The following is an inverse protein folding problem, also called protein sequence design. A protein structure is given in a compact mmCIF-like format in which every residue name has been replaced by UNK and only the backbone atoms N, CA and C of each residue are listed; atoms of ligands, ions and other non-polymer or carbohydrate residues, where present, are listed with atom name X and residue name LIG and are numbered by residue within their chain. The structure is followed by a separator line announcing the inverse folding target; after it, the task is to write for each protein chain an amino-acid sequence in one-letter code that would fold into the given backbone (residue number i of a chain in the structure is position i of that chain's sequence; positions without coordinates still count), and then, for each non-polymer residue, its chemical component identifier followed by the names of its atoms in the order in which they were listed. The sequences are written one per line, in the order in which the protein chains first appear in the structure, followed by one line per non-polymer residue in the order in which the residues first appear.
data_IF_306285956716
#
_entry.id   IF_306285956716
#
_cell.length_a   1.000
_cell.length_b   1.000
_cell.length_c   1.000
_cell.angle_alpha   90.00
_cell.angle_beta   90.00
_cell.angle_gamma   90.00
#
_symmetry.space_group_name_H-M   'P 1'
#
loop_
_entity.id
_entity.type
_entity.pdbx_description
1 polymer ?
2 polymer ?
3 non-polymer ?
4 non-polymer ?
5 non-polymer ?
6 water ?
#
# COMPACT_ATOMS: atom_id res chain seq x y z
N UNK A 1 21.01 14.02 4.26
CA UNK A 1 19.98 13.37 5.12
C UNK A 1 20.48 13.15 6.53
N UNK A 2 19.58 13.31 7.51
CA UNK A 2 19.97 13.18 8.92
C UNK A 2 20.48 11.78 9.24
N UNK A 3 20.15 10.78 8.43
CA UNK A 3 20.63 9.42 8.64
C UNK A 3 21.86 9.10 7.81
N UNK A 4 22.39 10.05 7.06
CA UNK A 4 23.51 9.79 6.17
C UNK A 4 24.76 9.29 6.88
N UNK A 5 24.92 9.60 8.16
CA UNK A 5 26.13 9.20 8.88
C UNK A 5 26.02 7.83 9.53
N UNK A 6 24.85 7.18 9.50
CA UNK A 6 24.67 5.89 10.16
C UNK A 6 24.82 4.74 9.17
N UNK A 7 25.46 3.68 9.63
CA UNK A 7 25.64 2.48 8.81
C UNK A 7 24.30 1.91 8.38
N UNK A 8 24.25 1.38 7.15
CA UNK A 8 23.03 0.75 6.66
C UNK A 8 22.54 -0.33 7.62
N UNK A 9 23.45 -1.21 8.06
CA UNK A 9 23.03 -2.30 8.94
C UNK A 9 22.47 -1.77 10.25
N UNK A 10 23.03 -0.68 10.76
CA UNK A 10 22.53 -0.08 12.00
C UNK A 10 21.13 0.51 11.81
N UNK A 11 20.90 1.12 10.64
CA UNK A 11 19.57 1.65 10.34
C UNK A 11 18.53 0.55 10.30
N UNK A 12 18.87 -0.59 9.69
CA UNK A 12 17.95 -1.71 9.63
C UNK A 12 17.70 -2.24 11.05
N UNK A 13 18.77 -2.40 11.83
CA UNK A 13 18.62 -2.88 13.19
C UNK A 13 17.71 -1.96 13.98
N UNK A 14 17.90 -0.64 13.84
CA UNK A 14 17.09 0.30 14.61
C UNK A 14 15.66 0.38 14.09
N UNK A 15 15.44 0.16 12.80
CA UNK A 15 14.07 0.06 12.31
C UNK A 15 13.33 -1.08 12.99
N UNK A 16 14.01 -2.22 13.18
CA UNK A 16 13.37 -3.35 13.85
C UNK A 16 13.10 -3.04 15.32
N UNK A 17 14.03 -2.33 15.98
CA UNK A 17 13.80 -1.91 17.36
C UNK A 17 12.62 -0.95 17.45
N UNK A 18 12.57 0.03 16.55
CA UNK A 18 11.46 0.98 16.54
C UNK A 18 10.13 0.26 16.35
N UNK A 19 10.10 -0.76 15.49
CA UNK A 19 8.88 -1.54 15.32
C UNK A 19 8.46 -2.18 16.63
N UNK A 20 9.41 -2.82 17.33
CA UNK A 20 9.09 -3.44 18.61
C UNK A 20 8.55 -2.42 19.61
N UNK A 21 9.06 -1.20 19.56
CA UNK A 21 8.64 -0.12 20.43
C UNK A 21 7.43 0.63 19.90
N UNK A 22 6.89 0.22 18.75
CA UNK A 22 5.75 0.89 18.12
C UNK A 22 6.03 2.37 17.89
N UNK A 23 7.29 2.67 17.51
CA UNK A 23 7.71 4.02 17.17
C UNK A 23 7.83 4.10 15.65
N UNK A 24 6.69 4.22 14.98
CA UNK A 24 6.67 4.04 13.54
C UNK A 24 7.24 5.23 12.78
N UNK A 25 7.14 6.45 13.32
CA UNK A 25 7.82 7.58 12.68
C UNK A 25 9.32 7.36 12.66
N UNK A 26 9.90 6.95 13.79
CA UNK A 26 11.31 6.60 13.82
C UNK A 26 11.62 5.49 12.82
N UNK A 27 10.77 4.46 12.81
CA UNK A 27 10.98 3.33 11.92
C UNK A 27 11.04 3.77 10.47
N UNK A 28 10.14 4.67 10.08
CA UNK A 28 10.13 5.16 8.70
C UNK A 28 11.39 5.97 8.40
N UNK A 29 11.83 6.80 9.34
CA UNK A 29 13.04 7.60 9.12
C UNK A 29 14.26 6.71 8.98
N UNK A 30 14.34 5.65 9.79
CA UNK A 30 15.45 4.70 9.64
C UNK A 30 15.41 4.02 8.28
N UNK A 31 14.23 3.56 7.86
CA UNK A 31 14.14 2.86 6.57
C UNK A 31 14.35 3.81 5.40
N UNK A 32 13.89 5.05 5.51
CA UNK A 32 14.24 6.04 4.48
C UNK A 32 15.76 6.18 4.38
N UNK A 33 16.44 6.25 5.53
CA UNK A 33 17.89 6.33 5.50
C UNK A 33 18.52 5.11 4.86
N UNK A 34 17.97 3.92 5.12
CA UNK A 34 18.50 2.71 4.50
C UNK A 34 18.31 2.74 2.99
N UNK A 35 17.12 3.14 2.53
CA UNK A 35 16.88 3.25 1.09
C UNK A 35 17.90 4.18 0.46
N UNK A 36 18.17 5.31 1.10
CA UNK A 36 19.06 6.32 0.54
C UNK A 36 20.52 5.89 0.53
N UNK A 37 20.86 4.72 1.08
CA UNK A 37 22.21 4.20 0.88
C UNK A 37 22.44 3.74 -0.55
N UNK A 38 21.38 3.54 -1.33
CA UNK A 38 21.50 3.27 -2.75
C UNK A 38 21.44 1.81 -3.15
N UNK A 39 21.51 0.89 -2.20
CA UNK A 39 21.43 -0.53 -2.52
C UNK A 39 19.97 -0.97 -2.62
N UNK A 40 19.73 -1.98 -3.45
CA UNK A 40 18.41 -2.59 -3.50
C UNK A 40 18.08 -3.16 -2.11
N UNK A 41 16.78 -3.30 -1.85
CA UNK A 41 16.28 -3.81 -0.57
C UNK A 41 15.96 -5.29 -0.68
N UNK A 42 16.26 -6.03 0.38
CA UNK A 42 15.86 -7.42 0.48
C UNK A 42 14.35 -7.51 0.71
N UNK A 43 13.81 -8.72 0.62
CA UNK A 43 12.39 -8.94 0.86
C UNK A 43 12.02 -8.46 2.28
N UNK A 44 12.84 -8.81 3.26
CA UNK A 44 12.57 -8.41 4.64
C UNK A 44 12.58 -6.90 4.77
N UNK A 45 13.55 -6.26 4.09
CA UNK A 45 13.69 -4.81 4.20
C UNK A 45 12.55 -4.09 3.50
N UNK A 46 12.09 -4.60 2.36
CA UNK A 46 10.93 -4.03 1.71
C UNK A 46 9.72 -4.06 2.64
N UNK A 47 9.55 -5.15 3.38
CA UNK A 47 8.43 -5.24 4.30
C UNK A 47 8.57 -4.25 5.44
N UNK A 48 9.79 -4.06 5.96
CA UNK A 48 9.99 -3.06 7.00
C UNK A 48 9.64 -1.66 6.51
N UNK A 49 10.07 -1.32 5.29
CA UNK A 49 9.71 -0.04 4.70
C UNK A 49 8.21 0.15 4.66
N UNK A 50 7.50 -0.86 4.16
CA UNK A 50 6.04 -0.78 4.04
C UNK A 50 5.37 -0.68 5.40
N UNK A 51 5.76 -1.54 6.35
CA UNK A 51 5.18 -1.49 7.69
C UNK A 51 5.31 -0.09 8.28
N UNK A 52 6.51 0.49 8.18
CA UNK A 52 6.77 1.79 8.80
C UNK A 52 5.84 2.85 8.22
N UNK A 53 5.87 3.03 6.90
CA UNK A 53 5.09 4.11 6.31
C UNK A 53 3.59 3.83 6.34
N UNK A 54 3.19 2.57 6.27
CA UNK A 54 1.76 2.29 6.35
C UNK A 54 1.20 2.65 7.72
N UNK A 55 1.98 2.47 8.79
CA UNK A 55 1.51 2.85 10.11
C UNK A 55 1.51 4.37 10.28
N UNK A 56 2.53 5.04 9.73
CA UNK A 56 2.55 6.50 9.81
C UNK A 56 1.33 7.09 9.09
N UNK A 57 1.18 6.75 7.80
CA UNK A 57 0.05 7.32 7.05
C UNK A 57 -1.27 6.82 7.60
N UNK A 58 -1.29 5.62 8.18
CA UNK A 58 -2.52 5.11 8.74
C UNK A 58 -3.06 5.99 9.86
N UNK A 59 -2.16 6.44 10.74
CA UNK A 59 -2.57 7.39 11.77
C UNK A 59 -3.05 8.71 11.20
N UNK A 60 -2.39 9.18 10.14
CA UNK A 60 -2.78 10.44 9.51
C UNK A 60 -4.14 10.30 8.81
N UNK A 61 -4.37 9.17 8.13
CA UNK A 61 -5.66 8.95 7.49
C UNK A 61 -6.78 8.89 8.52
N UNK A 62 -6.56 8.19 9.63
CA UNK A 62 -7.60 8.12 10.65
C UNK A 62 -7.91 9.50 11.22
N UNK A 63 -6.87 10.31 11.48
CA UNK A 63 -7.10 11.65 11.98
C UNK A 63 -7.80 12.52 10.95
N UNK A 64 -7.39 12.43 9.69
CA UNK A 64 -8.02 13.20 8.63
C UNK A 64 -9.51 12.88 8.54
N UNK A 65 -9.87 11.59 8.66
CA UNK A 65 -11.27 11.23 8.55
C UNK A 65 -12.09 11.80 9.70
N UNK A 66 -11.53 11.77 10.91
CA UNK A 66 -12.19 12.40 12.06
C UNK A 66 -12.44 13.87 11.78
N UNK A 67 -11.40 14.59 11.35
CA UNK A 67 -11.51 16.03 11.18
C UNK A 67 -12.43 16.38 10.01
N UNK A 68 -12.37 15.59 8.93
CA UNK A 68 -13.24 15.84 7.78
C UNK A 68 -14.70 15.66 8.16
N UNK A 69 -15.01 14.63 8.95
CA UNK A 69 -16.38 14.41 9.40
C UNK A 69 -16.87 15.60 10.22
N UNK A 70 -16.04 16.08 11.15
CA UNK A 70 -16.38 17.27 11.92
C UNK A 70 -16.60 18.46 10.99
N UNK A 71 -15.73 18.61 9.99
CA UNK A 71 -15.84 19.74 9.09
C UNK A 71 -17.12 19.68 8.27
N UNK A 72 -17.48 18.49 7.78
CA UNK A 72 -18.71 18.35 7.02
C UNK A 72 -19.93 18.64 7.88
N UNK A 73 -19.92 18.20 9.13
CA UNK A 73 -21.03 18.51 10.03
C UNK A 73 -21.13 20.01 10.27
N UNK A 74 -19.99 20.69 10.40
CA UNK A 74 -20.00 22.14 10.59
C UNK A 74 -20.58 22.88 9.40
N UNK A 75 -20.63 22.23 8.23
CA UNK A 75 -21.19 22.82 7.01
C UNK A 75 -22.57 22.26 6.69
N UNK A 76 -23.31 21.81 7.70
CA UNK A 76 -24.66 21.29 7.48
C UNK A 76 -25.69 22.42 7.46
N UNK A 83 -15.98 29.43 12.70
CA UNK A 83 -14.64 29.92 12.46
C UNK A 83 -13.83 29.02 11.53
N UNK A 84 -12.62 29.45 11.18
CA UNK A 84 -11.80 28.70 10.24
C UNK A 84 -11.02 27.54 10.85
N UNK A 85 -11.13 27.33 12.16
CA UNK A 85 -10.20 26.45 12.86
C UNK A 85 -10.29 25.00 12.38
N UNK A 86 -11.51 24.49 12.19
CA UNK A 86 -11.68 23.10 11.77
C UNK A 86 -11.05 22.89 10.40
N UNK A 87 -11.34 23.78 9.45
CA UNK A 87 -10.73 23.70 8.13
C UNK A 87 -9.21 23.80 8.22
N UNK A 88 -8.71 24.76 9.01
CA UNK A 88 -7.28 24.95 9.12
C UNK A 88 -6.59 23.70 9.64
N UNK A 89 -7.15 23.09 10.68
CA UNK A 89 -6.49 21.94 11.29
C UNK A 89 -6.61 20.71 10.41
N UNK A 90 -7.76 20.53 9.76
CA UNK A 90 -7.87 19.47 8.76
C UNK A 90 -6.83 19.66 7.65
N UNK A 91 -6.65 20.89 7.20
CA UNK A 91 -5.64 21.18 6.16
C UNK A 91 -4.24 20.86 6.67
N UNK A 92 -3.97 21.16 7.95
CA UNK A 92 -2.66 20.87 8.52
C UNK A 92 -2.37 19.37 8.46
N UNK A 93 -3.31 18.56 8.91
CA UNK A 93 -3.13 17.11 8.88
C UNK A 93 -3.03 16.63 7.45
N UNK A 94 -3.92 17.14 6.58
CA UNK A 94 -3.90 16.78 5.17
C UNK A 94 -2.53 17.06 4.55
N UNK A 95 -1.96 18.23 4.83
CA UNK A 95 -0.68 18.58 4.26
C UNK A 95 0.44 17.66 4.75
N UNK A 96 0.40 17.29 6.04
CA UNK A 96 1.38 16.34 6.55
C UNK A 96 1.22 14.99 5.90
N UNK A 97 -0.02 14.54 5.74
CA UNK A 97 -0.30 13.27 5.05
C UNK A 97 0.25 13.29 3.64
N UNK A 98 -0.02 14.37 2.90
CA UNK A 98 0.50 14.46 1.53
C UNK A 98 2.03 14.46 1.53
N UNK A 99 2.64 15.08 2.54
CA UNK A 99 4.09 15.08 2.61
C UNK A 99 4.67 13.69 2.77
N UNK A 100 4.03 12.86 3.59
CA UNK A 100 4.49 11.48 3.77
C UNK A 100 4.30 10.71 2.46
N UNK A 101 3.14 10.84 1.83
CA UNK A 101 2.93 10.15 0.56
C UNK A 101 3.96 10.58 -0.47
N UNK A 102 4.22 11.88 -0.58
CA UNK A 102 5.22 12.35 -1.53
C UNK A 102 6.60 11.79 -1.22
N UNK A 103 6.93 11.65 0.06
CA UNK A 103 8.22 11.08 0.44
C UNK A 103 8.34 9.64 -0.04
N UNK A 104 7.30 8.84 0.21
CA UNK A 104 7.33 7.43 -0.21
C UNK A 104 7.43 7.35 -1.73
N UNK A 105 6.58 8.11 -2.43
CA UNK A 105 6.62 8.10 -3.89
C UNK A 105 7.99 8.54 -4.40
N UNK A 106 8.63 9.47 -3.70
CA UNK A 106 9.95 9.89 -4.10
C UNK A 106 10.98 8.79 -3.96
N UNK A 107 10.90 8.02 -2.88
CA UNK A 107 11.80 6.88 -2.70
C UNK A 107 11.58 5.85 -3.79
N UNK A 108 10.32 5.59 -4.14
CA UNK A 108 10.03 4.61 -5.18
C UNK A 108 10.58 5.09 -6.53
N UNK A 109 10.50 6.39 -6.80
CA UNK A 109 10.96 6.94 -8.06
C UNK A 109 12.46 7.20 -8.08
N UNK A 110 13.14 7.18 -6.91
CA UNK A 110 14.55 7.52 -6.82
C UNK A 110 15.21 6.62 -5.76
N UNK A 111 15.50 5.36 -6.11
CA UNK A 111 15.36 4.77 -7.44
C UNK A 111 14.95 3.32 -7.32
N UNK A 112 14.04 3.04 -6.38
CA UNK A 112 13.69 1.65 -6.07
C UNK A 112 13.05 0.95 -7.26
N UNK A 113 12.08 1.59 -7.92
CA UNK A 113 11.35 0.90 -8.97
C UNK A 113 12.27 0.62 -10.16
N UNK A 114 13.08 1.60 -10.57
CA UNK A 114 13.85 1.41 -11.79
C UNK A 114 14.93 0.34 -11.63
N UNK A 115 15.39 0.08 -10.40
CA UNK A 115 16.38 -0.96 -10.18
C UNK A 115 15.76 -2.32 -9.86
N UNK A 116 14.44 -2.40 -9.71
CA UNK A 116 13.77 -3.63 -9.33
C UNK A 116 13.47 -4.45 -10.58
N UNK A 117 14.16 -5.58 -10.73
CA UNK A 117 13.98 -6.43 -11.90
C UNK A 117 13.22 -7.71 -11.61
N UNK A 118 13.32 -8.22 -10.39
CA UNK A 118 12.60 -9.42 -10.02
C UNK A 118 11.14 -9.12 -9.76
N UNK A 119 10.28 -10.07 -10.13
CA UNK A 119 8.84 -9.88 -9.98
C UNK A 119 8.46 -9.49 -8.56
N UNK A 120 9.04 -10.17 -7.57
CA UNK A 120 8.63 -9.94 -6.18
C UNK A 120 8.90 -8.51 -5.75
N UNK A 121 10.05 -7.96 -6.14
CA UNK A 121 10.36 -6.58 -5.76
C UNK A 121 9.59 -5.59 -6.63
N UNK A 122 9.56 -5.82 -7.94
CA UNK A 122 8.92 -4.85 -8.83
C UNK A 122 7.43 -4.74 -8.54
N UNK A 123 6.75 -5.87 -8.36
CA UNK A 123 5.32 -5.82 -8.04
C UNK A 123 5.09 -5.18 -6.68
N UNK A 124 5.93 -5.51 -5.70
CA UNK A 124 5.80 -4.90 -4.38
C UNK A 124 5.87 -3.37 -4.47
N UNK A 125 6.86 -2.86 -5.21
CA UNK A 125 7.05 -1.41 -5.28
C UNK A 125 5.94 -0.75 -6.09
N UNK A 126 5.53 -1.36 -7.20
CA UNK A 126 4.45 -0.77 -7.99
C UNK A 126 3.14 -0.79 -7.21
N UNK A 127 2.87 -1.85 -6.45
CA UNK A 127 1.73 -1.84 -5.55
C UNK A 127 1.81 -0.69 -4.56
N UNK A 128 2.99 -0.50 -3.94
CA UNK A 128 3.17 0.61 -3.02
C UNK A 128 2.89 1.94 -3.71
N UNK A 129 3.35 2.09 -4.95
CA UNK A 129 3.10 3.33 -5.68
C UNK A 129 1.60 3.56 -5.86
N UNK A 130 0.87 2.50 -6.25
CA UNK A 130 -0.58 2.62 -6.32
C UNK A 130 -1.19 2.97 -4.98
N UNK A 131 -0.72 2.34 -3.90
CA UNK A 131 -1.26 2.60 -2.57
C UNK A 131 -1.13 4.05 -2.19
N UNK A 132 0.06 4.64 -2.36
CA UNK A 132 0.24 6.00 -1.85
C UNK A 132 -0.37 7.05 -2.77
N UNK A 133 -0.54 6.77 -4.07
CA UNK A 133 -1.39 7.63 -4.87
C UNK A 133 -2.85 7.49 -4.45
N UNK A 134 -3.27 6.28 -4.07
CA UNK A 134 -4.63 6.10 -3.56
C UNK A 134 -4.84 6.92 -2.28
N UNK A 135 -3.86 6.92 -1.37
CA UNK A 135 -3.99 7.75 -0.16
C UNK A 135 -4.07 9.22 -0.51
N UNK A 136 -3.29 9.66 -1.50
CA UNK A 136 -3.42 11.04 -1.97
C UNK A 136 -4.80 11.28 -2.56
N UNK A 137 -5.33 10.30 -3.31
CA UNK A 137 -6.64 10.45 -3.92
C UNK A 137 -7.73 10.60 -2.87
N UNK A 138 -7.58 9.94 -1.71
CA UNK A 138 -8.61 10.00 -0.68
C UNK A 138 -8.88 11.42 -0.21
N UNK A 139 -7.87 12.29 -0.26
CA UNK A 139 -7.99 13.66 0.22
C UNK A 139 -8.02 14.68 -0.91
N UNK A 140 -7.93 14.24 -2.16
CA UNK A 140 -7.85 15.17 -3.28
C UNK A 140 -9.23 15.65 -3.69
N UNK A 141 -9.28 16.88 -4.18
CA UNK A 141 -10.53 17.49 -4.62
C UNK A 141 -10.32 18.29 -5.91
N UNK A 144 -6.57 18.05 -9.89
CA UNK A 144 -5.53 17.08 -9.62
C UNK A 144 -6.11 15.72 -9.23
N UNK A 145 -7.36 15.71 -8.77
CA UNK A 145 -7.96 14.46 -8.32
C UNK A 145 -7.95 13.43 -9.44
N UNK A 146 -8.42 13.80 -10.63
CA UNK A 146 -8.48 12.84 -11.74
C UNK A 146 -7.10 12.32 -12.10
N UNK A 147 -6.10 13.21 -12.11
CA UNK A 147 -4.75 12.79 -12.47
C UNK A 147 -4.13 11.91 -11.39
N UNK A 148 -4.43 12.20 -10.12
CA UNK A 148 -3.94 11.34 -9.04
C UNK A 148 -4.56 9.95 -9.15
N UNK A 149 -5.86 9.89 -9.43
CA UNK A 149 -6.53 8.60 -9.59
C UNK A 149 -5.90 7.83 -10.75
N UNK A 150 -5.62 8.50 -11.86
CA UNK A 150 -5.07 7.76 -12.98
C UNK A 150 -3.64 7.31 -12.69
N UNK A 151 -2.89 8.04 -11.86
CA UNK A 151 -1.56 7.59 -11.47
C UNK A 151 -1.64 6.34 -10.60
N UNK A 152 -2.61 6.29 -9.68
CA UNK A 152 -2.81 5.07 -8.90
C UNK A 152 -3.18 3.90 -9.81
N UNK A 153 -4.16 4.12 -10.69
CA UNK A 153 -4.59 3.05 -11.59
C UNK A 153 -3.44 2.53 -12.42
N UNK A 154 -2.64 3.43 -12.99
CA UNK A 154 -1.53 3.03 -13.86
C UNK A 154 -0.53 2.16 -13.11
N UNK A 155 -0.20 2.54 -11.88
CA UNK A 155 0.75 1.77 -11.10
C UNK A 155 0.18 0.40 -10.75
N UNK A 156 -1.05 0.36 -10.25
CA UNK A 156 -1.69 -0.91 -9.96
C UNK A 156 -1.74 -1.80 -11.19
N UNK A 157 -2.04 -1.22 -12.35
CA UNK A 157 -2.21 -2.02 -13.55
C UNK A 157 -0.90 -2.64 -14.01
N UNK A 158 0.20 -1.88 -13.98
CA UNK A 158 1.48 -2.47 -14.32
C UNK A 158 1.83 -3.60 -13.35
N UNK A 159 1.59 -3.38 -12.05
CA UNK A 159 1.85 -4.43 -11.07
C UNK A 159 1.00 -5.65 -11.35
N UNK A 160 -0.27 -5.45 -11.69
CA UNK A 160 -1.15 -6.57 -11.99
C UNK A 160 -0.65 -7.37 -13.18
N UNK A 161 -0.27 -6.67 -14.26
CA UNK A 161 0.20 -7.36 -15.45
C UNK A 161 1.40 -8.23 -15.15
N UNK A 162 2.37 -7.69 -14.40
CA UNK A 162 3.56 -8.48 -14.05
C UNK A 162 3.18 -9.64 -13.14
N UNK A 163 2.32 -9.39 -12.15
CA UNK A 163 2.01 -10.42 -11.18
C UNK A 163 1.31 -11.62 -11.83
N UNK A 164 0.42 -11.35 -12.80
CA UNK A 164 -0.27 -12.45 -13.44
C UNK A 164 0.66 -13.25 -14.35
N UNK A 165 1.69 -12.61 -14.89
CA UNK A 165 2.64 -13.30 -15.76
C UNK A 165 3.68 -14.08 -14.98
N UNK A 166 4.09 -13.59 -13.80
CA UNK A 166 5.30 -14.06 -13.13
C UNK A 166 5.06 -14.72 -11.78
N UNK A 167 3.87 -14.59 -11.18
CA UNK A 167 3.64 -15.12 -9.86
C UNK A 167 2.45 -16.08 -9.86
N UNK A 168 2.45 -17.07 -8.98
CA UNK A 168 1.30 -17.96 -8.86
C UNK A 168 0.14 -17.23 -8.22
N UNK A 169 -1.10 -17.72 -8.42
CA UNK A 169 -2.27 -17.00 -7.89
C UNK A 169 -2.30 -16.86 -6.39
N UNK A 170 -1.57 -17.68 -5.64
CA UNK A 170 -1.58 -17.61 -4.17
C UNK A 170 -0.46 -16.76 -3.60
N UNK A 171 0.41 -16.21 -4.44
CA UNK A 171 1.51 -15.39 -3.94
C UNK A 171 0.95 -14.25 -3.09
N UNK A 172 1.40 -14.09 -1.83
CA UNK A 172 0.80 -13.04 -0.98
C UNK A 172 0.94 -11.64 -1.53
N UNK A 173 2.02 -11.33 -2.26
CA UNK A 173 2.16 -10.01 -2.87
C UNK A 173 1.11 -9.83 -3.96
N UNK A 174 0.96 -10.84 -4.81
CA UNK A 174 -0.08 -10.79 -5.84
C UNK A 174 -1.46 -10.64 -5.23
N UNK A 175 -1.74 -11.39 -4.16
CA UNK A 175 -3.04 -11.30 -3.51
C UNK A 175 -3.26 -9.93 -2.88
N UNK A 176 -2.27 -9.41 -2.17
CA UNK A 176 -2.42 -8.11 -1.55
C UNK A 176 -2.56 -7.00 -2.56
N UNK A 177 -1.90 -7.13 -3.70
CA UNK A 177 -2.08 -6.18 -4.80
C UNK A 177 -3.51 -6.21 -5.32
N UNK A 178 -4.01 -7.41 -5.63
CA UNK A 178 -5.38 -7.54 -6.12
C UNK A 178 -6.38 -7.01 -5.09
N UNK A 179 -6.17 -7.33 -3.82
CA UNK A 179 -7.03 -6.77 -2.77
C UNK A 179 -7.06 -5.24 -2.83
N UNK A 180 -5.88 -4.62 -2.86
CA UNK A 180 -5.84 -3.16 -2.81
C UNK A 180 -6.36 -2.53 -4.09
N UNK A 181 -6.11 -3.16 -5.24
CA UNK A 181 -6.66 -2.63 -6.48
C UNK A 181 -8.18 -2.71 -6.46
N UNK A 182 -8.73 -3.77 -5.88
CA UNK A 182 -10.18 -3.89 -5.75
C UNK A 182 -10.74 -2.80 -4.85
N UNK A 183 -10.02 -2.49 -3.77
CA UNK A 183 -10.43 -1.39 -2.89
C UNK A 183 -10.37 -0.06 -3.63
N UNK A 184 -9.33 0.14 -4.43
CA UNK A 184 -9.24 1.31 -5.30
C UNK A 184 -10.50 1.43 -6.17
N UNK A 185 -10.87 0.34 -6.84
CA UNK A 185 -12.05 0.39 -7.70
C UNK A 185 -13.30 0.78 -6.90
N UNK A 186 -13.48 0.21 -5.71
CA UNK A 186 -14.71 0.41 -4.95
C UNK A 186 -14.75 1.77 -4.28
N UNK A 187 -13.65 2.19 -3.65
CA UNK A 187 -13.65 3.39 -2.83
C UNK A 187 -13.26 4.65 -3.59
N UNK A 188 -12.40 4.53 -4.60
CA UNK A 188 -11.81 5.68 -5.27
C UNK A 188 -12.43 5.90 -6.66
N UNK A 189 -12.51 4.85 -7.46
CA UNK A 189 -12.83 4.98 -8.88
C UNK A 189 -14.31 4.81 -9.19
N UNK A 190 -15.16 4.69 -8.16
CA UNK A 190 -16.60 4.57 -8.37
C UNK A 190 -16.92 3.40 -9.31
N UNK A 191 -16.19 2.29 -9.14
CA UNK A 191 -16.34 1.10 -9.98
C UNK A 191 -16.59 -0.12 -9.10
N UNK A 192 -17.69 -0.15 -8.35
CA UNK A 192 -17.94 -1.30 -7.48
C UNK A 192 -18.03 -2.63 -8.24
N UNK A 193 -18.54 -2.64 -9.47
CA UNK A 193 -18.64 -3.89 -10.20
C UNK A 193 -17.27 -4.43 -10.57
N UNK A 194 -16.36 -3.54 -10.99
CA UNK A 194 -14.98 -3.95 -11.23
C UNK A 194 -14.34 -4.48 -9.95
N UNK A 195 -14.64 -3.83 -8.81
CA UNK A 195 -14.07 -4.26 -7.54
C UNK A 195 -14.52 -5.67 -7.19
N UNK A 196 -15.83 -5.93 -7.33
CA UNK A 196 -16.39 -7.24 -6.99
C UNK A 196 -15.81 -8.30 -7.91
N UNK A 197 -15.77 -8.00 -9.21
CA UNK A 197 -15.24 -8.96 -10.18
C UNK A 197 -13.79 -9.32 -9.87
N UNK A 198 -12.96 -8.31 -9.61
CA UNK A 198 -11.56 -8.57 -9.31
C UNK A 198 -11.41 -9.39 -8.03
N UNK A 199 -12.17 -9.05 -6.99
CA UNK A 199 -12.05 -9.79 -5.73
C UNK A 199 -12.49 -11.24 -5.91
N UNK A 200 -13.58 -11.47 -6.64
CA UNK A 200 -14.09 -12.83 -6.78
C UNK A 200 -13.15 -13.68 -7.61
N UNK A 201 -12.70 -13.17 -8.77
CA UNK A 201 -11.79 -13.94 -9.60
C UNK A 201 -10.48 -14.21 -8.88
N UNK A 202 -9.96 -13.22 -8.15
CA UNK A 202 -8.74 -13.43 -7.39
C UNK A 202 -8.93 -14.53 -6.35
N UNK A 203 -10.05 -14.46 -5.61
CA UNK A 203 -10.31 -15.46 -4.58
C UNK A 203 -10.41 -16.86 -5.19
N UNK A 204 -11.21 -17.00 -6.26
CA UNK A 204 -11.42 -18.31 -6.85
C UNK A 204 -10.13 -18.89 -7.42
N UNK A 205 -9.32 -18.05 -8.09
CA UNK A 205 -8.07 -18.56 -8.66
C UNK A 205 -7.08 -18.95 -7.57
N UNK A 206 -7.07 -18.22 -6.46
CA UNK A 206 -6.20 -18.60 -5.35
C UNK A 206 -6.66 -19.91 -4.72
N UNK A 207 -7.96 -20.04 -4.48
CA UNK A 207 -8.50 -21.30 -3.98
C UNK A 207 -7.94 -22.50 -4.73
N UNK A 208 -7.92 -22.43 -6.06
CA UNK A 208 -7.54 -23.55 -6.90
C UNK A 208 -6.04 -23.81 -6.91
N UNK A 209 -5.23 -22.91 -6.34
CA UNK A 209 -3.79 -23.07 -6.28
C UNK A 209 -3.30 -23.41 -4.88
N UNK A 210 -4.19 -23.44 -3.88
CA UNK A 210 -3.77 -23.70 -2.52
C UNK A 210 -3.13 -25.08 -2.37
N UNK A 211 -3.54 -26.04 -3.19
CA UNK A 211 -3.06 -27.41 -3.02
C UNK A 211 -1.55 -27.52 -3.24
N UNK A 212 -0.93 -26.54 -3.88
CA UNK A 212 0.49 -26.59 -4.17
C UNK A 212 1.36 -26.15 -3.00
N UNK A 213 0.75 -25.62 -1.93
CA UNK A 213 1.47 -24.88 -0.91
C UNK A 213 1.77 -25.72 0.32
N UNK A 214 2.87 -25.35 0.99
CA UNK A 214 3.17 -25.88 2.31
C UNK A 214 2.19 -25.32 3.34
N UNK A 215 2.25 -25.89 4.55
CA UNK A 215 1.37 -25.43 5.61
C UNK A 215 1.58 -23.94 5.91
N UNK A 216 2.83 -23.49 5.91
CA UNK A 216 3.11 -22.10 6.24
C UNK A 216 2.66 -21.15 5.13
N UNK A 217 2.94 -21.50 3.87
CA UNK A 217 2.49 -20.67 2.76
C UNK A 217 0.97 -20.67 2.67
N UNK A 218 0.34 -21.81 2.93
CA UNK A 218 -1.11 -21.89 2.98
C UNK A 218 -1.68 -20.87 3.95
N UNK A 219 -1.08 -20.75 5.13
CA UNK A 219 -1.54 -19.77 6.11
C UNK A 219 -1.39 -18.35 5.59
N UNK A 220 -0.26 -18.04 4.96
CA UNK A 220 -0.05 -16.69 4.44
C UNK A 220 -1.10 -16.34 3.40
N UNK A 221 -1.35 -17.26 2.46
CA UNK A 221 -2.28 -16.98 1.37
C UNK A 221 -3.72 -16.87 1.88
N UNK A 222 -4.14 -17.80 2.74
CA UNK A 222 -5.55 -17.80 3.16
C UNK A 222 -5.88 -16.57 4.00
N UNK A 223 -4.91 -16.02 4.73
CA UNK A 223 -5.15 -14.80 5.48
C UNK A 223 -5.64 -13.68 4.56
N UNK A 224 -4.98 -13.49 3.43
CA UNK A 224 -5.37 -12.42 2.51
C UNK A 224 -6.66 -12.79 1.79
N UNK A 225 -6.85 -14.06 1.46
CA UNK A 225 -8.10 -14.49 0.86
C UNK A 225 -9.29 -14.17 1.74
N UNK A 226 -9.11 -14.26 3.06
CA UNK A 226 -10.21 -13.91 3.97
C UNK A 226 -10.56 -12.44 3.89
N UNK A 227 -9.58 -11.57 3.63
CA UNK A 227 -9.88 -10.16 3.45
C UNK A 227 -10.66 -9.91 2.17
N UNK A 228 -10.32 -10.63 1.09
CA UNK A 228 -11.12 -10.54 -0.12
C UNK A 228 -12.55 -10.97 0.15
N UNK A 229 -12.72 -12.08 0.87
CA UNK A 229 -14.05 -12.55 1.20
C UNK A 229 -14.81 -11.52 2.02
N UNK A 230 -14.17 -10.96 3.05
CA UNK A 230 -14.84 -9.99 3.90
C UNK A 230 -15.31 -8.78 3.10
N UNK A 231 -14.50 -8.34 2.14
CA UNK A 231 -14.92 -7.23 1.29
C UNK A 231 -16.10 -7.61 0.41
N UNK A 232 -16.06 -8.81 -0.17
CA UNK A 232 -17.19 -9.25 -0.99
C UNK A 232 -18.48 -9.29 -0.17
N UNK A 233 -18.39 -9.70 1.09
CA UNK A 233 -19.58 -9.69 1.94
C UNK A 233 -20.08 -8.28 2.17
N UNK A 234 -19.16 -7.33 2.36
CA UNK A 234 -19.53 -5.94 2.59
C UNK A 234 -20.10 -5.30 1.34
N UNK A 235 -19.61 -5.70 0.16
CA UNK A 235 -19.95 -5.06 -1.10
C UNK A 235 -21.17 -5.65 -1.78
N UNK A 236 -21.65 -6.81 -1.33
CA UNK A 236 -22.78 -7.48 -1.98
C UNK A 236 -23.95 -7.65 -1.01
N UNK B 1 -13.67 -0.65 3.60
CA UNK B 1 -13.12 -1.85 2.98
C UNK B 1 -11.78 -2.22 3.58
N UNK B 2 -11.52 -3.51 3.71
CA UNK B 2 -10.22 -4.00 4.15
C UNK B 2 -9.19 -3.88 3.03
N UNK B 4 -4.76 -4.46 2.15
CA UNK B 4 -3.72 -5.45 2.42
C UNK B 4 -2.90 -5.07 3.66
N UNK B 5 -2.43 -6.07 4.41
CA UNK B 5 -1.40 -5.79 5.40
C UNK B 5 -0.13 -5.29 4.73
N UNK B 6 0.71 -4.59 5.50
CA UNK B 6 1.94 -4.04 4.95
C UNK B 6 2.94 -5.14 4.62
N UNK B 7 3.09 -6.12 5.52
CA UNK B 7 4.10 -7.16 5.36
C UNK B 7 3.50 -8.31 4.57
N UNK B 8 4.16 -8.68 3.47
CA UNK B 8 3.67 -9.74 2.59
C UNK B 8 4.76 -10.76 2.29
#
# INVERSE_FOLDING_TARGET
GAMGSMERASLIQKAKLAEQAERYEDMAAFMKGAVEKGEELSCEERNLLSVAYKNVVGGQRAAWRVLSSIEQKSNEEGSEEKGPEVREYREKVETELQGVCDTVLGLLDSHLIKEAGDAESRVFYLKMKGDYYRYLAEVATGDDKKRIIDSARSAYQEAMDISKKEMPPTNPIRLGLALNFSVFHYEIANSPEEAISLAKTTFDEAMADLHTLSEDSYKDSTLIMQLLRDNLTLWT
SHXSPASL
#
